data_IF_570788019382
#
_entry.id   IF_570788019382
#
_cell.length_a   1.000
_cell.length_b   1.000
_cell.length_c   1.000
_cell.angle_alpha   90.00
_cell.angle_beta   90.00
_cell.angle_gamma   90.00
#
_symmetry.space_group_name_H-M   'P 1'
#
loop_
_entity.id
_entity.type
_entity.pdbx_description
1 polymer ?
#
# COMPACT_ATOMS: atom_id res chain seq x y z
N UNK A 1 10.06 11.68 19.52
CA UNK A 1 9.28 10.31 18.95
C UNK A 1 8.03 11.45 19.46
N UNK A 2 6.80 11.36 18.31
CA UNK A 2 5.34 11.39 18.76
C UNK A 2 4.56 10.56 18.88
N UNK A 3 3.78 10.74 20.07
CA UNK A 3 3.05 9.73 20.39
C UNK A 3 1.61 10.75 20.16
N UNK A 4 0.58 10.44 19.55
CA UNK A 4 -0.63 10.64 18.69
C UNK A 4 -1.61 9.42 19.79
N UNK A 5 -2.36 9.89 20.63
CA UNK A 5 -2.83 9.07 21.26
C UNK A 5 -4.66 9.36 20.42
N UNK A 6 -5.19 7.90 20.66
CA UNK A 6 -6.46 7.60 19.45
C UNK A 6 -7.76 9.12 20.06
N UNK A 7 -8.20 9.68 19.32
CA UNK A 7 -9.44 10.46 19.88
C UNK A 7 -10.17 9.92 20.01
N UNK A 8 -10.70 8.74 20.71
CA UNK A 8 -11.77 7.87 21.14
C UNK A 8 -11.58 7.14 22.24
N UNK A 9 -10.32 7.06 22.80
CA UNK A 9 -10.06 6.38 24.25
C UNK A 9 -8.77 6.92 24.68
N UNK A 10 -8.97 7.45 25.77
CA UNK A 10 -8.12 8.32 26.89
C UNK A 10 -7.24 7.32 28.05
N UNK A 11 -7.42 5.81 27.92
CA UNK A 11 -6.57 5.07 28.61
C UNK A 11 -5.53 4.41 27.75
N UNK A 12 -4.69 4.16 28.42
CA UNK A 12 -3.31 3.68 27.74
C UNK A 12 -3.25 2.04 28.42
N UNK A 13 -2.54 1.33 26.90
CA UNK A 13 -2.67 -0.09 26.91
C UNK A 13 -3.80 -1.02 26.34
N UNK A 14 -4.77 0.16 25.58
CA UNK A 14 -6.17 -0.56 25.09
C UNK A 14 -6.05 -0.05 23.58
N UNK A 15 -6.90 -1.10 22.96
CA UNK A 15 -7.22 -0.56 21.33
C UNK A 15 -8.09 0.43 21.76
N UNK A 16 -8.17 1.26 20.60
CA UNK A 16 -8.93 2.38 20.03
C UNK A 16 -10.69 1.70 19.80
N UNK A 17 -10.98 2.35 20.25
CA UNK A 17 -12.57 1.73 20.25
C UNK A 17 -12.78 1.39 18.76
N UNK A 18 -12.70 1.95 17.59
CA UNK A 18 -13.06 1.25 16.19
C UNK A 18 -12.63 0.56 16.04
N UNK A 19 -11.14 0.49 16.02
CA UNK A 19 -10.42 -0.89 16.22
C UNK A 19 -10.70 -2.07 16.78
N UNK A 20 -11.26 -1.79 18.15
CA UNK A 20 -11.42 -3.03 19.03
C UNK A 20 -13.09 -3.92 18.01
N UNK A 21 -13.61 -2.64 17.75
CA UNK A 21 -15.08 -3.33 16.99
C UNK A 21 -14.75 -3.75 15.85
N UNK A 22 -13.57 -3.76 14.91
CA UNK A 22 -13.67 -4.35 14.09
C UNK A 22 -12.68 -5.60 14.18
N UNK A 23 -12.75 -5.69 15.59
CA UNK A 23 -11.63 -6.97 16.03
C UNK A 23 -12.22 -8.38 16.33
N UNK A 24 -13.57 -7.42 17.00
CA UNK A 24 -14.56 -8.44 17.71
C UNK A 24 -14.15 -9.93 17.30
N UNK A 25 -15.09 -9.61 16.05
CA UNK A 25 -15.15 -10.88 15.36
C UNK A 25 -14.07 -12.11 14.76
N UNK A 26 -13.02 -11.83 14.85
CA UNK A 26 -11.56 -12.55 14.37
C UNK A 26 -11.21 -13.07 15.21
N UNK A 27 -10.93 -14.75 14.62
CA UNK A 27 -10.65 -16.03 15.43
C UNK A 27 -9.44 -15.30 16.30
N UNK A 28 -9.49 -15.62 17.51
CA UNK A 28 -8.08 -15.51 18.40
C UNK A 28 -7.41 -16.58 17.79
N UNK A 29 -5.85 -16.71 17.68
CA UNK A 29 -4.70 -17.86 17.77
C UNK A 29 -4.74 -17.78 18.82
N UNK A 30 -4.70 -19.09 18.81
CA UNK A 30 -3.80 -19.31 20.56
C UNK A 30 -2.11 -18.55 20.14
N UNK A 31 -1.40 -18.91 21.30
CA UNK A 31 -0.37 -18.30 21.58
C UNK A 31 1.00 -19.43 20.41
N UNK A 32 0.62 -20.72 20.60
CA UNK A 32 0.93 -21.70 20.15
C UNK A 32 0.76 -21.74 18.42
N UNK A 33 -0.18 -21.37 18.23
CA UNK A 33 -1.02 -21.18 16.46
C UNK A 33 -0.46 -19.90 15.98
N UNK A 34 0.06 -18.86 16.69
CA UNK A 34 0.92 -17.64 16.08
C UNK A 34 2.12 -17.81 16.16
N UNK A 35 2.98 -18.67 16.53
CA UNK A 35 4.20 -18.87 16.51
C UNK A 35 4.26 -20.04 15.50
N UNK A 36 3.01 -20.76 15.28
CA UNK A 36 3.81 -22.17 14.59
C UNK A 36 4.51 -21.65 13.12
N UNK A 37 5.35 -22.39 12.63
CA UNK A 37 5.70 -22.31 11.02
C UNK A 37 4.29 -21.86 10.10
N UNK A 38 4.68 -21.14 9.31
CA UNK A 38 3.76 -20.81 8.19
C UNK A 38 4.12 -21.86 6.65
N UNK A 39 3.54 -22.73 6.57
CA UNK A 39 3.56 -23.73 5.50
C UNK A 39 2.62 -23.00 4.38
N UNK A 40 3.15 -22.72 3.38
CA UNK A 40 2.93 -22.08 2.47
C UNK A 40 2.21 -22.73 1.48
N UNK A 41 2.42 -24.42 1.21
CA UNK A 41 1.70 -24.96 0.48
C UNK A 41 0.36 -25.18 1.00
N UNK A 42 -0.14 -24.76 2.20
CA UNK A 42 -1.73 -24.79 2.82
C UNK A 42 -2.53 -23.36 2.41
N UNK A 43 -1.66 -22.60 2.00
CA UNK A 43 -1.97 -21.33 1.31
C UNK A 43 -3.16 -20.97 0.35
N UNK A 44 -4.24 -21.43 0.08
CA UNK A 44 -5.04 -20.52 -0.82
C UNK A 44 -4.48 -18.92 -1.13
N UNK A 45 -3.57 -18.47 -2.05
CA UNK A 45 -3.03 -17.60 -1.88
C UNK A 45 -4.00 -16.17 -3.25
N UNK A 46 -4.69 -17.02 -3.59
CA UNK A 46 -6.30 -15.92 -4.54
C UNK A 46 -6.85 -15.60 -3.14
N UNK A 47 -7.61 -16.32 -2.47
CA UNK A 47 -8.59 -16.42 -2.03
C UNK A 47 -8.18 -15.35 -0.62
N UNK A 48 -6.67 -15.47 -0.11
CA UNK A 48 -5.67 -14.69 0.52
C UNK A 48 -5.75 -13.14 0.03
N UNK A 49 -5.31 -13.07 -1.35
CA UNK A 49 -5.15 -11.67 -1.93
C UNK A 49 -6.63 -11.24 -1.97
N UNK A 50 -7.63 -11.93 -2.30
CA UNK A 50 -9.24 -11.53 -2.91
C UNK A 50 -9.83 -10.79 -1.33
N UNK A 51 -9.23 -11.28 -0.15
CA UNK A 51 -9.47 -10.56 1.63
C UNK A 51 -8.34 -9.25 1.52
N UNK A 52 -7.64 -9.10 0.73
CA UNK A 52 -6.57 -8.18 1.08
C UNK A 52 -7.28 -6.42 0.37
N UNK A 53 -6.97 -5.52 1.60
CA UNK A 53 -7.16 -4.20 1.10
C UNK A 53 -8.24 -3.95 2.39
N UNK A 54 -8.61 -2.79 2.67
CA UNK A 54 -10.07 -2.20 2.75
C UNK A 54 -10.43 -0.89 2.32
N UNK A 55 -11.72 -0.89 2.29
CA UNK A 55 -12.53 0.47 1.58
C UNK A 55 -11.90 1.19 2.11
N UNK A 56 -12.00 2.67 1.26
CA UNK A 56 -10.72 3.85 1.71
C UNK A 56 -11.65 4.72 1.11
N UNK A 57 -11.50 6.19 1.70
CA UNK A 57 -12.58 7.10 1.15
C UNK A 57 -11.84 8.26 0.33
N UNK A 58 -11.74 8.62 -0.97
CA UNK A 58 -11.25 9.91 -1.13
C UNK A 58 -11.14 10.75 -0.28
N UNK A 59 -10.44 11.66 0.67
CA UNK A 59 -10.57 12.80 1.30
C UNK A 59 -9.47 14.31 0.30
N UNK A 60 -9.49 14.11 -0.87
CA UNK A 60 -8.85 15.62 -1.29
C UNK A 60 -10.07 16.35 -1.65
N UNK A 61 -9.29 17.32 -1.69
CA UNK A 61 -10.44 18.81 -1.66
C UNK A 61 -10.03 19.49 -2.77
N UNK A 62 -9.03 19.05 -4.00
CA UNK A 62 -8.96 18.96 -4.99
C UNK A 62 -8.57 18.53 -6.23
N UNK A 63 -8.95 18.39 -7.32
CA UNK A 63 -8.58 17.63 -8.61
C UNK A 63 -7.48 17.35 -8.45
N UNK A 64 -6.91 15.26 -8.49
CA UNK A 64 -5.88 14.79 -8.99
C UNK A 64 -6.18 13.95 -10.21
N UNK A 65 -4.86 14.13 -11.09
CA UNK A 65 -5.13 13.35 -12.63
C UNK A 65 -4.76 12.05 -12.40
N UNK A 66 -5.28 10.86 -12.66
CA UNK A 66 -4.77 9.57 -12.46
C UNK A 66 -4.53 8.97 -13.85
N UNK A 67 -3.15 8.77 -13.85
CA UNK A 67 -2.34 8.08 -15.10
C UNK A 67 -1.98 6.63 -14.84
N UNK A 68 -2.72 5.25 -15.34
CA UNK A 68 -1.85 4.06 -15.63
C UNK A 68 -0.89 4.53 -16.81
N UNK A 69 0.35 4.26 -16.58
CA UNK A 69 1.69 3.63 -16.52
C UNK A 69 2.38 2.44 -16.91
N UNK A 70 3.36 2.79 -17.81
CA UNK A 70 4.09 0.93 -17.81
C UNK A 70 5.81 1.98 -17.31
N UNK A 71 5.89 1.68 -16.19
CA UNK A 71 7.50 2.31 -16.34
C UNK A 71 8.72 1.32 -16.62
N UNK A 72 9.21 1.74 -17.79
CA UNK A 72 10.51 0.77 -18.35
C UNK A 72 11.42 0.69 -17.47
N UNK A 73 11.50 -0.33 -17.04
CA UNK A 73 12.91 -1.07 -16.90
C UNK A 73 13.87 -2.02 -17.82
N UNK A 74 14.98 -2.41 -17.60
CA UNK A 74 15.76 -2.64 -18.58
C UNK A 74 15.60 -3.76 -19.41
N UNK A 75 14.79 -5.24 -18.80
CA UNK A 75 14.38 -6.24 -19.22
C UNK A 75 12.50 -6.44 -19.19
N UNK A 76 11.94 -5.50 -18.79
CA UNK A 76 10.26 -5.35 -18.50
C UNK A 76 9.93 -4.10 -18.10
N UNK A 77 8.30 -4.48 -18.64
CA UNK A 77 7.60 -3.08 -17.67
C UNK A 77 6.79 -2.99 -16.67
N UNK A 78 7.02 -2.09 -15.47
CA UNK A 78 6.15 -2.36 -14.34
C UNK A 78 5.10 -1.79 -14.51
N UNK A 79 3.60 -2.10 -13.87
CA UNK A 79 2.57 -1.04 -14.33
C UNK A 79 2.47 -0.23 -13.02
N UNK A 80 1.99 1.09 -13.37
CA UNK A 80 2.02 1.98 -12.36
C UNK A 80 0.67 2.62 -12.85
N UNK A 81 0.45 3.40 -11.30
CA UNK A 81 -0.99 4.66 -11.68
C UNK A 81 -0.19 5.54 -11.05
N UNK A 82 0.16 6.98 -11.69
CA UNK A 82 0.71 8.04 -11.59
C UNK A 82 -0.52 8.83 -11.04
N UNK A 83 -0.71 9.49 -9.59
CA UNK A 83 -1.58 10.68 -9.02
C UNK A 83 -1.01 11.78 -9.28
N UNK A 84 -1.32 12.97 -9.65
CA UNK A 84 -0.80 14.11 -10.17
C UNK A 84 -1.71 15.04 -9.81
N UNK A 85 -1.06 16.42 -8.85
CA UNK A 85 -2.41 17.20 -8.86
C UNK A 85 -2.43 18.00 -10.05
N UNK A 86 -3.85 18.46 -11.03
CA UNK A 86 -4.25 19.03 -11.38
C UNK A 86 -3.72 20.60 -11.57
N UNK A 87 -3.23 21.43 -10.68
CA UNK A 87 -2.70 22.35 -10.55
C UNK A 87 -1.57 22.68 -11.64
N UNK A 88 -1.52 23.85 -11.82
CA UNK A 88 -1.03 24.83 -12.91
C UNK A 88 0.60 24.47 -12.27
N UNK A 89 0.88 25.18 -11.09
CA UNK A 89 2.10 24.96 -10.52
C UNK A 89 3.07 23.44 -10.76
N UNK A 90 3.66 23.30 -11.75
CA UNK A 90 4.08 22.48 -11.85
C UNK A 90 5.15 22.01 -10.67
N UNK A 91 5.26 20.61 -10.22
CA UNK A 91 5.71 19.88 -9.09
C UNK A 91 7.13 19.03 -9.67
N UNK A 92 8.19 18.84 -9.63
CA UNK A 92 9.73 18.51 -9.77
C UNK A 92 9.63 17.26 -8.51
N UNK A 93 8.80 17.46 -7.40
CA UNK A 93 9.06 16.22 -6.15
C UNK A 93 8.26 15.13 -6.42
N UNK A 94 9.00 14.02 -6.47
CA UNK A 94 8.28 12.51 -6.97
C UNK A 94 8.40 11.99 -5.41
N UNK A 95 7.17 10.73 -5.48
CA UNK A 95 7.43 9.90 -4.17
C UNK A 95 6.59 8.21 -5.11
N UNK A 96 7.25 7.70 -4.95
CA UNK A 96 7.11 5.76 -5.09
C UNK A 96 6.77 5.72 -3.82
N UNK A 97 5.08 5.38 -4.10
CA UNK A 97 4.59 4.61 -3.32
C UNK A 97 4.42 2.88 -3.47
N UNK A 98 5.04 2.23 -2.32
CA UNK A 98 4.75 0.64 -2.87
C UNK A 98 3.81 0.66 -1.73
N UNK A 99 2.61 -0.36 -2.45
CA UNK A 99 1.02 -0.60 -1.50
C UNK A 99 1.85 -2.16 -0.37
N UNK A 100 0.49 -2.15 0.50
CA UNK A 100 1.10 -3.38 1.52
C UNK A 100 0.40 -4.17 1.12
N UNK A 101 0.68 -4.87 1.61
CA UNK A 101 0.09 -6.54 1.55
C UNK A 101 1.17 -7.99 1.47
N UNK A 102 1.95 -7.68 2.83
CA UNK A 102 2.86 -9.18 2.79
C UNK A 102 4.23 -9.03 2.08
N UNK A 103 3.85 -8.53 0.80
CA UNK A 103 4.60 -8.79 -0.71
C UNK A 103 3.71 -10.05 -1.17
N UNK A 104 2.70 -10.61 -1.37
CA UNK A 104 1.98 -11.48 -1.60
C UNK A 104 0.60 -10.85 -1.83
N UNK A 105 0.07 -9.77 -1.83
CA UNK A 105 -1.17 -9.03 -2.14
C UNK A 105 -1.26 -7.52 -2.35
N UNK A 106 -2.18 -7.22 -3.24
CA UNK A 106 -2.87 -5.68 -2.90
C UNK A 106 -1.98 -5.64 -4.37
N UNK A 107 -2.40 -4.78 -5.24
CA UNK A 107 -1.78 -4.00 -6.57
C UNK A 107 -1.97 -2.27 -6.41
N UNK A 108 -1.37 -1.72 -7.56
CA UNK A 108 -1.29 -0.23 -7.61
C UNK A 108 -2.70 0.36 -7.20
N UNK A 109 -4.20 -0.32 -7.37
CA UNK A 109 -5.04 0.30 -6.97
C UNK A 109 -5.47 0.40 -5.45
N UNK A 110 -5.13 -0.49 -4.90
CA UNK A 110 -5.27 -1.05 -3.41
C UNK A 110 -5.32 0.33 -2.65
N UNK A 111 -4.34 1.55 -2.96
CA UNK A 111 -4.61 2.43 -1.32
C UNK A 111 -4.02 4.10 -2.57
N UNK A 112 -5.18 4.00 -3.61
CA UNK A 112 -5.12 5.07 -4.52
C UNK A 112 -5.89 6.57 -4.09
N UNK A 113 -6.88 6.23 -3.28
CA UNK A 113 -7.16 7.28 -2.12
C UNK A 113 -5.81 7.98 -1.70
N UNK A 114 -5.31 7.40 -0.90
CA UNK A 114 -4.18 7.66 -0.16
C UNK A 114 -3.13 8.54 -0.85
N UNK A 115 -2.59 7.64 -2.24
CA UNK A 115 -1.62 8.15 -3.10
C UNK A 115 -2.51 9.52 -3.63
N UNK A 116 -3.65 10.02 -4.01
CA UNK A 116 -4.24 11.46 -4.10
C UNK A 116 -4.29 12.16 -3.14
N UNK A 117 -4.32 11.60 -1.85
CA UNK A 117 -4.26 12.76 -1.09
C UNK A 117 -2.44 12.81 -0.62
N UNK A 118 -1.95 12.00 -0.32
CA UNK A 118 -0.52 12.31 -0.60
C UNK A 118 -0.08 13.33 -1.95
N UNK A 119 -0.29 13.32 -3.04
CA UNK A 119 -0.19 14.13 -4.37
C UNK A 119 -0.49 15.46 -4.34
N UNK A 120 -1.60 15.91 -3.35
CA UNK A 120 -2.76 16.69 -2.92
C UNK A 120 -1.50 17.70 -2.18
N UNK A 121 -1.29 17.04 -1.05
CA UNK A 121 -1.03 17.69 0.32
C UNK A 121 0.69 18.15 0.43
N UNK A 122 1.33 17.06 -0.66
CA UNK A 122 3.02 17.35 -0.94
C UNK A 122 2.84 18.12 -1.99
N UNK A 123 2.08 18.51 -2.37
CA UNK A 123 2.05 18.91 -3.87
C UNK A 123 3.01 18.00 -4.76
N UNK A 124 2.90 16.52 -4.59
CA UNK A 124 4.08 16.09 -5.96
C UNK A 124 3.38 14.83 -6.57
N UNK A 125 4.13 14.70 -7.59
CA UNK A 125 4.00 13.61 -8.13
C UNK A 125 3.35 11.85 -7.57
N UNK A 126 2.82 11.15 -7.33
CA UNK A 126 2.83 9.96 -6.63
C UNK A 126 2.96 8.81 -7.78
N UNK A 127 3.78 7.86 -7.67
CA UNK A 127 3.69 6.47 -8.47
C UNK A 127 3.74 5.16 -7.97
N UNK A 128 2.48 5.12 -7.57
CA UNK A 128 1.55 3.70 -6.96
C UNK A 128 2.67 2.61 -7.98
N UNK A 129 3.25 2.06 -7.21
CA UNK A 129 3.35 0.80 -8.37
C UNK A 129 3.25 -0.51 -8.18
N UNK A 130 2.80 -1.17 -9.02
CA UNK A 130 2.37 -2.66 -9.11
C UNK A 130 4.00 -3.69 -9.04
N UNK A 131 4.72 -4.00 -7.92
CA UNK A 131 5.52 -4.21 -8.17
C UNK A 131 5.08 -5.93 -8.29
N UNK A 132 6.00 -6.59 -8.49
CA UNK A 132 5.56 -8.74 -8.89
C UNK A 132 5.83 -9.37 -7.22
N UNK A 133 4.80 -9.87 -6.60
CA UNK A 133 4.48 -10.26 -5.80
C UNK A 133 5.25 -12.03 -5.61
N UNK A 134 5.55 -12.38 -4.61
CA UNK A 134 5.08 -13.70 -3.62
C UNK A 134 4.10 -14.48 -3.51
N UNK A 135 4.04 -16.02 -4.06
CA UNK A 135 4.71 -16.68 -4.60
C UNK A 135 5.80 -16.46 -5.78
N UNK A 136 4.70 -16.28 -6.96
CA UNK A 136 5.42 -16.31 -7.98
C UNK A 136 6.78 -15.66 -8.65
N UNK A 137 7.05 -14.25 -7.63
CA UNK A 137 8.27 -13.99 -7.88
C UNK A 137 8.74 -13.82 -5.92
N UNK A 138 9.35 -14.33 -5.77
CA UNK A 138 10.37 -14.52 -4.09
C UNK A 138 10.83 -12.99 -4.09
N UNK A 139 11.35 -12.66 -2.96
CA UNK A 139 12.47 -11.95 -2.48
C UNK A 139 13.55 -12.26 -3.01
N UNK A 140 14.39 -11.05 -4.08
CA UNK A 140 14.38 -10.08 -4.10
C UNK A 140 13.32 -8.80 -4.95
N UNK A 141 12.92 -9.84 -6.12
CA UNK A 141 11.95 -9.75 -6.98
C UNK A 141 11.28 -8.06 -6.60
N UNK A 142 10.48 -7.95 -5.36
CA UNK A 142 9.85 -6.72 -5.47
C UNK A 142 10.55 -5.31 -5.04
N UNK A 143 11.96 -5.91 -4.09
CA UNK A 143 12.70 -5.03 -3.96
C UNK A 143 13.63 -4.90 -5.93
N UNK A 144 14.13 -5.41 -6.51
CA UNK A 144 14.37 -4.93 -7.78
C UNK A 144 13.92 -4.58 -8.60
N UNK A 145 12.17 -4.34 -9.03
CA UNK A 145 11.21 -3.63 -9.32
C UNK A 145 11.03 -1.85 -8.34
N UNK A 146 11.13 -1.75 -7.07
CA UNK A 146 11.06 -1.03 -6.09
C UNK A 146 12.35 -0.46 -6.86
N UNK A 147 13.54 -1.09 -7.26
CA UNK A 147 14.65 0.04 -7.36
C UNK A 147 14.65 0.57 -8.35
N UNK A 148 14.82 -0.41 -9.61
CA UNK A 148 14.70 0.39 -11.00
C UNK A 148 13.99 1.30 -11.22
N UNK A 149 12.35 1.09 -10.23
CA UNK A 149 11.73 2.00 -10.52
C UNK A 149 11.81 3.29 -10.09
N UNK A 150 12.89 3.64 -9.11
CA UNK A 150 13.69 4.56 -8.48
C UNK A 150 14.61 5.15 -9.67
N UNK A 151 15.24 4.58 -10.24
CA UNK A 151 16.44 4.73 -11.55
C UNK A 151 15.52 5.03 -12.20
N UNK A 152 14.24 4.80 -12.58
CA UNK A 152 14.02 4.97 -13.98
C UNK A 152 13.07 6.79 -13.52
N UNK A 153 13.00 7.36 -12.15
CA UNK A 153 12.17 8.51 -11.82
C UNK A 153 13.37 9.48 -11.99
N UNK A 154 15.05 8.74 -11.54
CA UNK A 154 15.54 10.43 -12.01
C UNK A 154 16.44 10.37 -13.18
#
# INVERSE_FOLDING_TARGET
>A
MIIRNSAYGEEWGLLDPKVLERTKNKPLLSDEEAMAPIDLSTIDFQNARDGMGSPNKDLTSSSIIDKSILVQCENRYIPAIVCRPASKIPTRNACLYLHGGGFIGGNSSTLLNQCRLIAEKANCTVISLDYRLAPETPFPGALHDSYETVQWIC
#
